data_IF_687254185759
#
_entry.id   IF_687254185759
#
_cell.length_a   1.000
_cell.length_b   1.000
_cell.length_c   1.000
_cell.angle_alpha   90.00
_cell.angle_beta   90.00
_cell.angle_gamma   90.00
#
_symmetry.space_group_name_H-M   'P 1'
#
loop_
_entity.id
_entity.type
_entity.pdbx_description
1 polymer ?
#
# COMPACT_ATOMS: atom_id res chain seq x y z
N UNK A 1 -39.97 23.30 19.62
CA UNK A 1 -40.53 24.00 18.23
C UNK A 1 -39.68 22.84 16.97
N UNK A 2 -39.96 21.32 16.49
CA UNK A 2 -38.96 20.64 15.26
C UNK A 2 -39.04 21.76 14.38
N UNK A 3 -37.95 21.95 14.19
CA UNK A 3 -37.46 22.91 12.81
C UNK A 3 -35.72 22.04 12.94
N UNK A 4 -35.60 21.72 11.74
CA UNK A 4 -34.26 21.34 10.88
C UNK A 4 -33.71 22.49 10.83
N UNK A 5 -32.47 21.98 12.00
CA UNK A 5 -31.37 23.33 12.06
C UNK A 5 -30.13 23.03 11.31
N UNK A 6 -29.74 23.45 10.62
CA UNK A 6 -28.39 23.59 9.85
C UNK A 6 -27.13 24.39 10.75
N UNK A 7 -26.20 23.53 11.03
CA UNK A 7 -25.01 23.93 11.87
C UNK A 7 -24.04 23.92 11.24
N UNK A 8 -22.88 24.68 11.07
CA UNK A 8 -21.83 24.71 10.39
C UNK A 8 -20.51 24.68 11.40
N UNK A 9 -19.84 23.49 10.71
CA UNK A 9 -18.92 23.15 11.86
C UNK A 9 -17.37 23.66 11.18
N UNK A 10 -16.61 24.47 11.75
CA UNK A 10 -14.97 25.13 11.54
C UNK A 10 -14.13 24.47 12.33
N UNK A 11 -12.92 24.81 11.87
CA UNK A 11 -11.52 24.05 12.28
C UNK A 11 -11.69 23.92 14.07
N UNK A 12 -11.02 23.30 14.30
CA UNK A 12 -10.72 23.12 16.23
C UNK A 12 -9.37 24.07 16.53
N UNK A 13 -9.16 24.35 17.11
CA UNK A 13 -8.35 25.64 17.96
C UNK A 13 -7.22 24.37 19.02
N UNK A 14 -8.31 23.86 19.22
CA UNK A 14 -7.13 22.58 20.78
C UNK A 14 -8.02 21.17 20.58
N UNK A 15 -8.17 20.50 21.29
CA UNK A 15 -8.23 18.75 21.48
C UNK A 15 -9.75 19.55 22.86
N UNK A 16 -10.76 18.76 22.11
CA UNK A 16 -11.92 18.90 22.76
C UNK A 16 -12.70 20.16 22.45
N UNK A 17 -12.56 21.08 21.52
CA UNK A 17 -13.16 22.81 21.42
C UNK A 17 -13.02 22.45 20.08
N UNK A 18 -14.56 22.89 18.97
CA UNK A 18 -14.54 23.00 18.06
C UNK A 18 -15.53 24.09 17.75
N UNK A 19 -15.36 24.47 16.48
CA UNK A 19 -15.94 26.31 16.47
C UNK A 19 -17.45 25.63 15.60
N UNK A 20 -18.61 26.22 15.84
CA UNK A 20 -19.61 25.75 15.50
C UNK A 20 -20.36 27.40 15.43
N UNK A 21 -21.11 27.30 14.29
CA UNK A 21 -21.99 28.42 13.61
C UNK A 21 -23.14 27.96 13.57
N UNK A 22 -24.55 28.67 13.94
CA UNK A 22 -25.58 28.11 13.66
C UNK A 22 -25.99 29.19 12.24
N UNK A 23 -26.74 28.54 11.26
CA UNK A 23 -27.29 28.96 9.63
C UNK A 23 -28.10 30.39 10.32
N UNK A 24 -27.67 31.34 9.34
CA UNK A 24 -28.55 32.65 9.48
C UNK A 24 -27.99 33.74 11.31
N UNK A 25 -26.67 32.86 11.53
CA UNK A 25 -26.00 33.66 12.70
C UNK A 25 -24.70 34.13 12.45
N UNK A 26 -24.30 34.78 12.43
CA UNK A 26 -22.79 35.61 12.47
C UNK A 26 -21.88 35.16 13.69
N UNK A 27 -22.06 34.76 14.49
CA UNK A 27 -21.76 34.39 15.85
C UNK A 27 -21.24 32.98 16.17
N UNK A 28 -19.92 32.67 16.06
CA UNK A 28 -19.32 30.97 16.25
C UNK A 28 -19.31 31.16 17.84
N UNK A 29 -19.38 30.02 17.87
CA UNK A 29 -19.38 29.41 19.34
C UNK A 29 -18.37 27.87 19.48
N UNK A 30 -17.42 28.19 20.74
CA UNK A 30 -16.63 26.97 20.97
C UNK A 30 -17.40 25.99 21.56
N UNK A 31 -18.11 25.01 20.90
CA UNK A 31 -18.22 23.72 21.82
C UNK A 31 -17.39 22.72 22.73
N UNK A 32 -17.75 23.15 23.94
CA UNK A 32 -16.93 22.04 25.31
C UNK A 32 -17.62 20.14 25.03
N UNK A 33 -17.02 19.16 24.74
CA UNK A 33 -17.32 17.87 25.00
C UNK A 33 -17.61 17.61 23.63
N UNK A 34 -17.20 17.95 22.52
CA UNK A 34 -17.09 17.52 20.88
C UNK A 34 -15.88 16.69 20.80
N UNK A 35 -15.52 15.49 20.82
CA UNK A 35 -14.37 14.69 20.40
C UNK A 35 -14.39 15.01 19.33
N UNK A 36 -13.16 15.26 18.58
CA UNK A 36 -12.28 15.38 17.63
C UNK A 36 -12.60 14.02 16.58
N UNK A 37 -13.46 12.86 16.94
CA UNK A 37 -13.77 11.64 16.50
C UNK A 37 -14.34 11.85 16.11
N UNK A 38 -15.85 12.34 17.03
CA UNK A 38 -17.26 11.85 16.34
C UNK A 38 -17.86 13.67 15.57
N UNK A 39 -16.84 14.32 15.14
CA UNK A 39 -17.20 15.14 14.46
C UNK A 39 -16.01 15.60 13.27
N UNK A 40 -15.27 14.59 12.40
CA UNK A 40 -13.82 15.08 11.65
C UNK A 40 -14.37 16.25 10.97
N UNK A 41 -13.30 16.83 10.28
CA UNK A 41 -13.35 18.09 9.12
C UNK A 41 -13.52 17.23 7.65
N UNK A 42 -13.24 15.78 7.38
CA UNK A 42 -13.16 15.31 6.35
C UNK A 42 -14.54 14.73 6.03
N UNK A 43 -14.59 14.97 4.57
CA UNK A 43 -16.58 14.25 5.10
C UNK A 43 -16.21 12.54 4.75
N UNK A 44 -14.87 12.48 4.25
CA UNK A 44 -14.67 10.79 4.26
C UNK A 44 -14.90 10.20 5.59
N UNK A 45 -14.61 10.36 6.41
CA UNK A 45 -14.68 10.55 8.01
C UNK A 45 -16.40 10.26 8.40
N UNK A 46 -17.12 10.49 7.57
CA UNK A 46 -18.95 10.50 7.77
C UNK A 46 -19.46 9.60 7.02
N UNK A 47 -18.99 8.69 5.71
CA UNK A 47 -19.11 8.68 4.76
C UNK A 47 -18.65 6.78 5.06
N UNK A 48 -18.91 6.00 4.33
CA UNK A 48 -17.94 4.46 3.82
C UNK A 48 -17.63 5.20 3.20
N UNK A 49 -15.95 5.02 3.23
CA UNK A 49 -14.54 5.49 2.19
C UNK A 49 -14.46 4.53 1.41
N UNK A 50 -15.18 3.18 1.19
CA UNK A 50 -15.26 2.34 0.28
C UNK A 50 -15.68 2.53 -0.80
N UNK A 51 -15.02 3.31 -1.98
CA UNK A 51 -15.68 3.89 -2.71
C UNK A 51 -16.17 2.55 -3.67
N UNK A 52 -15.08 1.77 -4.19
CA UNK A 52 -15.16 0.91 -5.26
C UNK A 52 -14.55 -0.67 -4.39
N UNK A 53 -16.12 -1.28 -4.97
CA UNK A 53 -15.31 -2.98 -4.71
C UNK A 53 -15.75 -4.30 -5.07
N UNK A 54 -14.98 -5.16 -5.54
CA UNK A 54 -15.15 -6.19 -6.65
C UNK A 54 -14.51 -7.63 -6.03
N UNK A 55 -15.24 -8.88 -6.26
CA UNK A 55 -14.15 -9.76 -5.67
C UNK A 55 -13.55 -10.55 -6.66
N UNK A 56 -12.13 -10.60 -6.59
CA UNK A 56 -11.06 -10.16 -6.88
C UNK A 56 -10.80 -11.83 -7.95
N UNK A 57 -11.68 -13.03 -7.23
CA UNK A 57 -12.03 -14.30 -7.72
C UNK A 57 -13.00 -13.94 -8.95
N UNK A 58 -13.78 -13.07 -9.05
CA UNK A 58 -14.84 -12.96 -9.94
C UNK A 58 -14.34 -12.18 -11.39
N UNK A 59 -12.85 -11.46 -11.23
CA UNK A 59 -12.69 -10.52 -11.91
C UNK A 59 -11.14 -11.65 -13.08
N UNK A 60 -12.16 -11.79 -14.18
CA UNK A 60 -11.53 -12.45 -15.17
C UNK A 60 -10.81 -11.54 -16.39
N UNK A 61 -11.25 -10.36 -16.98
CA UNK A 61 -10.24 -9.30 -17.86
C UNK A 61 -9.99 -7.93 -17.20
N UNK A 62 -9.35 -7.70 -17.03
CA UNK A 62 -8.34 -6.46 -16.25
C UNK A 62 -7.67 -5.71 -18.13
N UNK A 63 -8.36 -4.29 -18.39
CA UNK A 63 -7.63 -3.84 -19.41
C UNK A 63 -7.25 -2.04 -18.71
N UNK A 64 -5.92 -2.19 -18.85
CA UNK A 64 -5.17 -0.78 -18.47
C UNK A 64 -4.97 0.45 -19.35
N UNK A 65 -5.09 1.10 -19.74
CA UNK A 65 -4.98 2.32 -20.48
C UNK A 65 -4.17 3.42 -19.92
N UNK A 66 -3.30 4.01 -20.41
CA UNK A 66 -1.89 4.93 -19.40
C UNK A 66 -1.81 5.70 -20.43
N UNK A 67 -0.59 6.67 -20.11
CA UNK A 67 0.14 7.12 -21.16
C UNK A 67 1.17 6.40 -21.71
N UNK A 68 1.70 4.85 -21.61
CA UNK A 68 2.67 3.73 -21.10
C UNK A 68 2.27 2.80 -22.18
N UNK A 69 0.24 2.89 -22.60
CA UNK A 69 -0.15 2.20 -23.75
C UNK A 69 -1.02 1.35 -23.12
N UNK A 70 -2.19 0.34 -24.14
CA UNK A 70 -2.77 -0.57 -23.32
C UNK A 70 -2.16 -1.83 -22.85
N UNK A 71 -2.58 -2.43 -21.44
CA UNK A 71 -2.10 -3.42 -21.40
C UNK A 71 -3.77 -4.17 -20.88
N UNK A 72 -3.78 -5.51 -21.61
CA UNK A 72 -4.90 -6.13 -21.19
C UNK A 72 -4.36 -7.27 -20.97
N UNK A 73 -5.15 -7.75 -20.05
CA UNK A 73 -5.11 -9.20 -18.73
C UNK A 73 -6.51 -10.16 -18.82
N UNK A 74 -5.61 -11.26 -18.95
CA UNK A 74 -7.19 -12.00 -19.28
C UNK A 74 -6.67 -13.73 -18.10
N UNK A 75 -7.61 -13.98 -17.53
CA UNK A 75 -7.77 -15.14 -16.62
C UNK A 75 -8.26 -16.26 -17.34
N UNK A 76 -7.54 -17.17 -17.51
CA UNK A 76 -8.29 -18.56 -17.81
C UNK A 76 -9.38 -19.40 -17.07
N UNK A 77 -9.89 -19.79 -17.56
CA UNK A 77 -11.40 -20.58 -17.06
C UNK A 77 -10.45 -21.13 -15.71
N UNK A 78 -11.12 -21.75 -14.61
CA UNK A 78 -11.15 -21.66 -13.23
C UNK A 78 -10.49 -23.42 -13.77
N UNK A 79 -9.62 -23.89 -12.89
CA UNK A 79 -9.23 -25.05 -12.47
C UNK A 79 -10.31 -26.49 -12.40
N UNK A 80 -9.68 -27.87 -12.34
CA UNK A 80 -10.80 -28.55 -12.41
C UNK A 80 -10.63 -28.70 -10.72
N UNK A 81 -9.82 -28.17 -9.45
CA UNK A 81 -10.24 -28.34 -8.63
C UNK A 81 -11.07 -27.00 -8.06
N UNK A 82 -11.52 -25.93 -8.74
CA UNK A 82 -12.32 -25.00 -8.61
C UNK A 82 -11.46 -23.58 -8.46
N UNK A 83 -9.91 -23.94 -7.78
CA UNK A 83 -9.29 -22.78 -8.54
C UNK A 83 -9.63 -21.70 -9.09
N UNK A 84 -9.11 -20.50 -9.06
CA UNK A 84 -9.08 -19.20 -10.68
C UNK A 84 -8.06 -19.75 -11.47
N UNK A 85 -8.07 -19.74 -12.94
CA UNK A 85 -7.40 -19.95 -13.53
C UNK A 85 -6.16 -19.19 -13.67
N UNK A 86 -5.16 -19.57 -14.51
CA UNK A 86 -4.06 -18.92 -14.95
C UNK A 86 -4.13 -17.15 -15.24
N UNK A 87 -3.53 -16.34 -15.05
CA UNK A 87 -3.42 -15.15 -15.92
C UNK A 87 -2.90 -15.08 -17.09
N UNK A 88 -3.06 -14.09 -18.14
CA UNK A 88 -2.30 -14.26 -18.73
C UNK A 88 -2.24 -12.33 -19.60
N UNK A 89 -1.06 -11.93 -20.33
CA UNK A 89 -1.33 -10.73 -21.26
C UNK A 89 -1.13 -11.07 -22.42
N UNK A 90 -2.23 -9.91 -23.15
CA UNK A 90 -1.99 -9.62 -24.31
C UNK A 90 -0.58 -9.29 -24.96
N UNK A 91 -0.18 -10.16 -26.06
CA UNK A 91 1.14 -9.59 -26.60
C UNK A 91 2.39 -9.97 -25.96
N UNK A 92 2.20 -11.19 -25.06
CA UNK A 92 3.25 -11.97 -24.15
C UNK A 92 3.98 -12.70 -24.85
N UNK A 93 4.90 -12.29 -25.65
CA UNK A 93 5.97 -12.82 -26.64
C UNK A 93 6.25 -14.77 -26.11
N UNK A 94 6.80 -15.48 -26.49
CA UNK A 94 7.40 -16.87 -25.96
C UNK A 94 8.18 -17.19 -25.23
N UNK A 95 9.29 -16.13 -25.54
CA UNK A 95 10.41 -16.28 -23.86
C UNK A 95 10.51 -15.22 -23.00
N UNK A 96 9.22 -14.57 -22.85
CA UNK A 96 8.73 -13.48 -21.79
C UNK A 96 8.00 -14.50 -20.88
N UNK A 97 7.98 -14.48 -19.54
CA UNK A 97 7.23 -14.72 -18.57
C UNK A 97 6.83 -14.10 -17.79
N UNK A 98 5.55 -14.32 -17.71
CA UNK A 98 4.31 -12.79 -17.16
C UNK A 98 4.55 -13.11 -15.18
N UNK A 99 4.88 -11.86 -14.63
CA UNK A 99 4.87 -11.63 -13.27
C UNK A 99 3.89 -11.81 -12.52
N UNK A 100 2.94 -12.54 -12.49
CA UNK A 100 1.22 -13.17 -11.84
C UNK A 100 1.60 -11.97 -10.04
N UNK A 101 2.30 -11.75 -9.47
CA UNK A 101 2.24 -11.29 -8.41
C UNK A 101 1.87 -9.68 -8.27
N UNK A 102 3.02 -9.12 -9.72
CA UNK A 102 2.70 -8.15 -10.12
C UNK A 102 0.87 -7.76 -10.22
N UNK A 103 0.09 -8.65 -11.18
CA UNK A 103 -1.25 -8.72 -11.58
C UNK A 103 -1.99 -8.58 -10.33
N UNK A 104 -1.65 -9.72 -9.20
CA UNK A 104 -2.24 -9.57 -7.91
C UNK A 104 -2.23 -8.19 -7.34
N UNK A 105 -0.94 -7.74 -7.53
CA UNK A 105 -0.75 -6.21 -6.82
C UNK A 105 -2.06 -5.20 -7.51
N UNK A 106 -2.01 -5.09 -8.36
CA UNK A 106 -2.42 -4.32 -9.49
C UNK A 106 -4.10 -4.48 -9.00
N UNK A 107 -4.58 -6.27 -9.41
CA UNK A 107 -5.78 -6.58 -9.06
C UNK A 107 -6.76 -5.59 -7.52
N UNK A 108 -5.68 -6.07 -6.54
CA UNK A 108 -6.00 -5.91 -5.27
C UNK A 108 -5.82 -4.11 -5.18
N UNK A 109 -5.52 -3.54 -5.68
CA UNK A 109 -5.48 -1.67 -5.79
C UNK A 109 -7.09 -1.84 -6.40
N UNK A 110 -7.15 -1.94 -7.76
CA UNK A 110 -8.07 -1.73 -8.43
C UNK A 110 -9.81 -2.18 -7.47
N UNK A 111 -9.20 -3.62 -7.76
CA UNK A 111 -10.67 -4.30 -6.50
C UNK A 111 -11.15 -3.48 -5.68
N UNK A 112 -10.52 -2.51 -4.42
CA UNK A 112 -10.66 -2.16 -3.51
C UNK A 112 -10.28 -0.50 -3.31
N UNK A 113 -11.32 0.21 -3.67
CA UNK A 113 -10.40 1.89 -3.80
C UNK A 113 -11.27 2.23 -2.95
N UNK A 114 -10.77 3.10 -1.67
CA UNK A 114 -11.07 4.25 -1.09
C UNK A 114 -10.53 5.37 -1.42
N UNK A 115 -11.91 5.96 -1.19
CA UNK A 115 -12.04 7.34 -1.71
C UNK A 115 -11.34 8.39 -0.41
N UNK A 116 -10.28 9.20 -0.37
CA UNK A 116 -10.12 10.59 0.24
C UNK A 116 -10.92 11.70 0.89
N UNK A 117 -11.57 12.18 -0.58
CA UNK A 117 -12.40 13.23 -0.41
C UNK A 117 -13.34 13.11 -1.38
N UNK A 118 -15.15 13.39 -1.44
CA UNK A 118 -15.94 13.23 -2.10
C UNK A 118 -15.79 14.59 -2.85
N UNK A 119 -15.66 14.97 -4.35
CA UNK A 119 -15.58 16.10 -5.37
C UNK A 119 -17.46 16.28 -5.95
N UNK A 120 -18.59 15.69 -5.57
CA UNK A 120 -19.69 15.43 -5.78
C UNK A 120 -20.13 15.16 -6.75
N UNK A 121 -21.52 15.11 -7.90
CA UNK A 121 -21.72 14.30 -8.73
C UNK A 121 -21.75 15.55 -9.84
N UNK A 122 -20.87 16.38 -9.90
CA UNK A 122 -21.27 16.88 -11.10
C UNK A 122 -19.99 16.76 -12.02
N UNK A 123 -19.95 16.78 -13.15
CA UNK A 123 -18.57 16.85 -14.17
C UNK A 123 -17.76 18.61 -13.78
N UNK A 124 -16.70 18.22 -13.69
CA UNK A 124 -15.95 19.81 -13.77
C UNK A 124 -14.63 19.93 -14.16
N UNK A 125 -14.42 20.89 -15.40
CA UNK A 125 -12.94 20.44 -16.37
C UNK A 125 -11.86 20.14 -15.53
N UNK A 126 -11.82 20.78 -14.44
CA UNK A 126 -10.80 20.77 -12.98
C UNK A 126 -10.27 19.10 -12.87
N UNK A 127 -11.47 18.31 -12.98
CA UNK A 127 -10.97 16.97 -12.78
C UNK A 127 -10.46 15.66 -13.54
N UNK A 128 -10.15 16.71 -14.74
CA UNK A 128 -9.24 15.99 -15.98
C UNK A 128 -10.36 14.75 -16.20
N UNK A 129 -11.41 14.42 -16.34
CA UNK A 129 -12.24 13.46 -17.05
C UNK A 129 -12.35 13.00 -18.37
N UNK A 130 -12.43 14.69 -19.05
CA UNK A 130 -12.65 14.65 -20.17
C UNK A 130 -11.09 13.78 -21.32
N UNK A 131 -10.19 13.77 -20.22
CA UNK A 131 -9.00 12.96 -20.89
C UNK A 131 -8.29 12.12 -19.65
N UNK A 132 -8.85 11.28 -19.47
CA UNK A 132 -7.78 10.79 -18.04
C UNK A 132 -6.75 9.99 -18.43
N UNK A 133 -6.22 10.39 -17.31
CA UNK A 133 -4.15 10.30 -17.33
C UNK A 133 -4.31 8.24 -17.20
N UNK A 134 -5.60 8.01 -16.61
CA UNK A 134 -5.56 5.70 -16.73
C UNK A 134 -6.94 5.82 -16.75
N UNK A 135 -7.18 4.63 -17.41
CA UNK A 135 -8.13 4.04 -17.71
C UNK A 135 -8.20 2.99 -17.29
N UNK A 136 -9.10 1.90 -16.10
CA UNK A 136 -9.16 0.97 -15.95
C UNK A 136 -10.70 -0.53 -16.19
N UNK A 137 -10.49 -0.35 -17.37
CA UNK A 137 -11.63 -1.72 -17.27
C UNK A 137 -12.03 -3.41 -16.77
N UNK A 138 -12.65 -3.64 -16.15
CA UNK A 138 -12.77 -4.87 -15.14
C UNK A 138 -14.06 -5.35 -15.72
N UNK A 139 -13.74 -6.63 -15.78
CA UNK A 139 -14.99 -7.45 -16.56
C UNK A 139 -14.86 -8.38 -15.29
N UNK A 140 -16.44 -8.98 -14.45
CA UNK A 140 -16.44 -9.89 -13.49
C UNK A 140 -17.54 -10.55 -14.18
N UNK A 141 -17.65 -11.64 -13.51
CA UNK A 141 -17.94 -13.21 -13.83
C UNK A 141 -18.23 -13.67 -12.71
N UNK A 142 -19.95 -13.66 -11.92
CA UNK A 142 -20.09 -14.31 -10.73
C UNK A 142 -20.25 -16.27 -10.89
N UNK A 143 -20.42 -16.57 -9.85
CA UNK A 143 -20.56 -18.45 -9.76
C UNK A 143 -21.85 -18.39 -10.27
N UNK A 144 -22.86 -17.87 -11.09
CA UNK A 144 -24.17 -18.11 -11.22
C UNK A 144 -23.46 -17.77 -13.46
N UNK A 145 -22.48 -17.16 -13.50
CA UNK A 145 -22.02 -16.88 -15.08
C UNK A 145 -22.46 -15.43 -15.73
N UNK A 146 -23.03 -14.41 -14.78
CA UNK A 146 -23.11 -13.52 -14.74
C UNK A 146 -22.31 -12.61 -15.19
N UNK A 147 -22.03 -11.61 -16.17
CA UNK A 147 -21.19 -10.99 -16.62
C UNK A 147 -21.44 -9.13 -16.04
N UNK A 148 -20.55 -8.84 -15.94
CA UNK A 148 -20.47 -7.27 -15.48
C UNK A 148 -19.29 -6.17 -15.34
N UNK A 149 -19.64 -5.48 -16.11
CA UNK A 149 -18.27 -4.29 -16.49
C UNK A 149 -17.94 -3.25 -16.01
N UNK A 150 -16.99 -3.02 -15.51
CA UNK A 150 -16.80 -1.67 -14.32
C UNK A 150 -15.37 -0.65 -15.28
N UNK A 151 -16.16 0.50 -15.40
CA UNK A 151 -15.29 1.61 -16.03
C UNK A 151 -14.46 2.08 -14.68
N UNK A 152 -13.15 2.15 -14.53
CA UNK A 152 -12.74 3.27 -13.22
C UNK A 152 -11.99 3.96 -14.47
N UNK A 153 -12.26 5.44 -14.10
CA UNK A 153 -11.52 6.57 -14.63
C UNK A 153 -10.42 7.64 -14.08
N UNK A 154 -9.33 7.26 -14.05
CA UNK A 154 -8.65 8.27 -13.45
C UNK A 154 -7.92 9.63 -13.90
N UNK A 155 -8.61 10.83 -13.11
CA UNK A 155 -8.35 12.26 -13.65
C UNK A 155 -7.25 12.84 -13.50
N UNK A 156 -7.13 14.34 -13.10
CA UNK A 156 -5.89 15.17 -13.10
C UNK A 156 -5.51 14.97 -11.46
N UNK A 157 -4.16 15.03 -11.52
CA UNK A 157 -3.38 15.01 -9.68
C UNK A 157 -4.09 16.49 -9.54
N UNK A 158 -4.22 16.63 -7.96
CA UNK A 158 -4.67 17.94 -7.61
C UNK A 158 -3.28 18.50 -6.69
N UNK A 159 -3.02 19.59 -5.87
CA UNK A 159 -2.05 19.98 -5.69
C UNK A 159 -1.74 19.32 -4.29
N UNK A 160 -2.56 18.49 -3.44
CA UNK A 160 -2.44 17.40 -2.61
C UNK A 160 -1.46 16.43 -3.09
N UNK A 161 -1.69 16.04 -4.03
CA UNK A 161 -0.87 14.95 -4.98
C UNK A 161 -2.32 13.79 -4.96
N UNK A 162 -3.65 13.95 -4.87
CA UNK A 162 -4.80 13.04 -4.69
C UNK A 162 -5.08 13.09 -6.42
N UNK A 163 -5.53 12.40 -6.61
CA UNK A 163 -6.28 12.06 -7.97
C UNK A 163 -7.60 12.51 -7.79
N UNK A 164 -8.17 12.76 -8.75
CA UNK A 164 -9.59 12.82 -9.40
C UNK A 164 -9.84 11.60 -10.13
N UNK A 165 -11.02 11.00 -9.38
CA UNK A 165 -11.22 9.31 -9.95
C UNK A 165 -13.04 9.24 -9.91
N UNK A 166 -13.42 8.35 -10.43
CA UNK A 166 -14.72 8.14 -11.36
C UNK A 166 -14.85 6.47 -11.28
N UNK A 167 -15.91 5.77 -11.11
CA UNK A 167 -16.19 4.54 -11.76
C UNK A 167 -17.49 4.64 -11.74
N UNK A 168 -17.87 3.92 -12.83
CA UNK A 168 -19.21 3.34 -13.32
C UNK A 168 -20.17 3.10 -12.73
N UNK A 169 -20.09 2.43 -11.70
CA UNK A 169 -20.97 2.11 -10.80
C UNK A 169 -21.13 3.52 -9.60
N UNK A 170 -20.76 4.51 -9.58
CA UNK A 170 -21.12 5.28 -9.24
C UNK A 170 -21.70 6.62 -9.37
N UNK A 171 -22.51 7.28 -9.03
CA UNK A 171 -22.81 9.38 -9.86
C UNK A 171 -21.57 10.00 -9.02
N UNK A 172 -21.13 9.46 -8.45
CA UNK A 172 -19.95 10.55 -7.80
C UNK A 172 -18.41 10.50 -8.49
N UNK A 173 -17.78 11.79 -8.57
CA UNK A 173 -16.47 12.05 -8.36
C UNK A 173 -16.04 11.87 -6.81
N UNK A 174 -14.95 11.50 -7.11
CA UNK A 174 -14.26 11.46 -5.89
C UNK A 174 -12.90 12.12 -6.22
N UNK A 175 -11.78 11.89 -4.84
CA UNK A 175 -10.69 12.07 -4.75
C UNK A 175 -10.09 10.69 -4.25
N UNK A 176 -8.97 10.13 -4.84
CA UNK A 176 -8.17 9.06 -4.28
C UNK A 176 -6.43 9.15 -4.31
N UNK A 177 -5.83 8.52 -3.11
CA UNK A 177 -4.62 8.66 -2.70
C UNK A 177 -3.93 9.02 -3.69
N UNK A 178 -2.42 9.52 -3.66
CA UNK A 178 -1.59 9.67 -4.83
C UNK A 178 -0.93 8.38 -4.96
N UNK A 179 -0.74 7.68 -4.12
CA UNK A 179 -0.40 6.49 -3.84
C UNK A 179 -0.94 5.37 -5.41
N UNK A 180 -2.61 5.01 -4.96
CA UNK A 180 -3.28 4.10 -5.68
C UNK A 180 -3.00 5.19 -7.45
N UNK A 181 -3.19 6.21 -7.25
CA UNK A 181 -2.95 7.11 -8.98
C UNK A 181 -1.81 7.20 -9.57
N UNK A 182 -1.33 7.14 -8.90
CA UNK A 182 1.19 7.16 -9.50
C UNK A 182 1.22 5.94 -9.98
N UNK A 183 0.39 4.96 -9.49
CA UNK A 183 1.19 2.91 -9.73
C UNK A 183 0.16 3.35 -11.12
N UNK A 184 -0.94 3.42 -11.25
CA UNK A 184 -2.29 3.22 -12.35
C UNK A 184 -1.22 4.30 -13.61
N UNK A 185 -0.95 5.20 -13.52
CA UNK A 185 -0.28 6.13 -14.44
C UNK A 185 0.96 6.20 -14.73
N UNK A 186 1.96 4.83 -14.21
CA UNK A 186 3.11 4.24 -14.70
C UNK A 186 2.99 3.02 -14.99
N UNK A 187 2.61 2.41 -14.49
CA UNK A 187 2.50 0.60 -14.77
C UNK A 187 2.67 0.77 -16.62
N UNK A 188 3.85 0.17 -16.71
CA UNK A 188 4.06 -0.20 -17.87
C UNK A 188 4.25 -2.10 -18.16
N UNK A 189 4.63 -2.28 -19.10
CA UNK A 189 4.22 -3.78 -19.61
C UNK A 189 5.23 -4.54 -19.27
N UNK A 190 6.93 -3.57 -18.99
CA UNK A 190 7.83 -4.14 -18.08
C UNK A 190 8.09 -4.56 -17.00
N UNK A 191 7.23 -4.05 -16.45
CA UNK A 191 6.74 -4.09 -14.83
C UNK A 191 5.90 -5.39 -14.81
N UNK A 192 5.28 -5.91 -15.44
CA UNK A 192 4.94 -7.40 -15.26
C UNK A 192 5.32 -8.60 -16.95
N UNK A 193 6.61 -8.60 -16.64
CA UNK A 193 7.44 -9.40 -17.13
C UNK A 193 8.60 -9.87 -16.31
N UNK A 194 8.46 -11.16 -15.81
CA UNK A 194 9.49 -11.49 -14.96
C UNK A 194 11.25 -10.86 -15.44
N UNK A 195 11.66 -10.13 -14.36
CA UNK A 195 13.19 -9.96 -14.73
C UNK A 195 13.40 -11.15 -14.19
N UNK A 196 14.72 -11.66 -15.36
CA UNK A 196 15.27 -12.91 -14.27
C UNK A 196 16.16 -12.46 -12.99
N UNK A 197 15.63 -13.38 -12.46
CA UNK A 197 16.39 -13.54 -11.21
C UNK A 197 17.85 -12.94 -10.85
N UNK A 198 17.55 -11.91 -10.75
CA UNK A 198 19.81 -11.90 -10.57
C UNK A 198 19.85 -12.45 -9.23
N UNK A 199 20.45 -13.41 -9.48
CA UNK A 199 21.21 -14.36 -8.77
C UNK A 199 22.24 -13.72 -8.27
N UNK A 200 21.58 -13.20 -6.86
CA UNK A 200 22.30 -12.95 -5.82
C UNK A 200 23.55 -13.72 -5.88
N UNK A 201 24.78 -13.73 -5.60
CA UNK A 201 25.82 -14.41 -5.47
C UNK A 201 25.96 -14.56 -4.44
N UNK A 202 25.73 -16.06 -4.11
CA UNK A 202 25.58 -17.17 -3.07
C UNK A 202 26.59 -15.90 -2.04
N UNK A 203 26.03 -15.36 -1.14
CA UNK A 203 26.48 -15.01 -0.42
C UNK A 203 27.32 -16.03 0.37
N UNK A 204 28.95 -16.18 0.40
CA UNK A 204 29.53 -17.36 1.03
C UNK A 204 29.57 -17.32 2.01
N UNK A 205 28.96 -18.32 2.75
CA UNK A 205 28.31 -19.27 3.93
C UNK A 205 29.59 -18.81 4.60
N UNK A 206 29.97 -17.86 5.62
CA UNK A 206 30.66 -17.72 7.14
C UNK A 206 31.35 -19.74 7.04
N UNK A 207 32.50 -19.31 6.81
CA UNK A 207 33.36 -21.28 7.24
C UNK A 207 32.72 -21.50 8.02
N UNK A 208 32.34 -22.84 8.50
CA UNK A 208 32.17 -23.34 9.43
C UNK A 208 32.64 -23.47 10.53
N UNK A 209 32.36 -22.72 11.24
CA UNK A 209 33.42 -22.94 12.73
C UNK A 209 33.57 -24.37 12.92
N UNK A 210 35.08 -24.41 13.42
CA UNK A 210 35.75 -25.66 13.70
C UNK A 210 34.74 -26.51 15.46
N UNK A 211 34.02 -27.69 14.58
CA UNK A 211 33.84 -28.78 15.92
C UNK A 211 34.39 -28.91 16.83
N UNK A 212 34.29 -27.99 18.33
CA UNK A 212 34.72 -28.42 19.25
C UNK A 212 34.29 -29.74 20.00
N UNK A 213 35.37 -30.58 19.54
CA UNK A 213 34.82 -31.57 20.08
C UNK A 213 35.32 -31.51 21.96
N UNK A 214 34.30 -31.91 22.40
CA UNK A 214 34.30 -31.96 23.56
C UNK A 214 35.14 -32.89 24.37
N UNK A 215 36.74 -32.51 24.52
CA UNK A 215 37.42 -33.63 24.90
C UNK A 215 38.15 -32.83 26.43
N UNK A 216 37.75 -34.09 26.99
CA UNK A 216 37.93 -34.59 28.69
C UNK A 216 38.88 -33.82 29.08
N UNK A 217 38.17 -32.83 29.97
CA UNK A 217 39.16 -32.27 31.41
C UNK A 217 40.39 -33.50 32.06
N UNK A 218 41.51 -32.70 31.74
CA UNK A 218 42.77 -33.11 32.20
C UNK A 218 43.27 -32.40 33.11
N UNK A 219 43.05 -32.76 35.20
CA UNK A 219 44.07 -31.49 35.89
C UNK A 219 45.52 -31.87 35.71
N UNK A 220 45.46 -30.96 35.38
CA UNK A 220 47.05 -30.77 35.35
C UNK A 220 47.58 -30.18 36.74
N UNK A 221 47.88 -30.73 37.96
CA UNK A 221 48.92 -30.68 39.54
C UNK A 221 50.17 -30.33 38.92
N UNK A 222 50.82 -29.30 39.00
CA UNK A 222 51.94 -28.72 39.03
C UNK A 222 52.74 -28.19 38.31
N UNK A 223 53.44 -27.13 38.63
CA UNK A 223 55.07 -26.74 38.19
C UNK A 223 55.04 -25.72 37.31
N UNK A 224 55.01 -24.70 37.49
CA UNK A 224 55.74 -23.00 36.74
C UNK A 224 57.41 -23.79 36.62
N UNK A 225 57.74 -23.49 35.17
CA UNK A 225 59.12 -23.08 35.06
C UNK A 225 59.57 -22.50 33.90
N UNK A 226 59.54 -21.53 34.00
CA UNK A 226 60.08 -19.91 32.93
C UNK A 226 61.11 -20.61 31.67
N UNK A 227 60.99 -20.09 30.64
CA UNK A 227 62.43 -18.83 30.01
C UNK A 227 61.71 -18.73 28.45
N UNK A 228 61.74 -17.67 27.95
CA UNK A 228 61.56 -17.05 26.86
C UNK A 228 60.80 -15.21 26.64
N UNK A 229 61.61 -14.46 26.85
CA UNK A 229 60.99 -13.40 26.58
C UNK A 229 60.30 -13.22 25.05
N UNK A 230 59.08 -12.45 25.30
CA UNK A 230 58.44 -12.30 23.49
C UNK A 230 58.10 -10.44 24.28
N UNK A 231 58.93 -9.85 23.34
CA UNK A 231 59.25 -8.79 23.63
C UNK A 231 57.77 -7.66 22.84
N UNK A 232 56.95 -6.92 23.72
CA UNK A 232 56.03 -6.11 23.47
C UNK A 232 56.53 -4.90 22.84
N UNK A 233 55.44 -4.49 21.79
CA UNK A 233 55.31 -3.71 21.19
C UNK A 233 53.98 -3.38 20.56
N UNK A 234 53.40 -2.55 22.13
CA UNK A 234 52.14 -1.98 22.03
C UNK A 234 51.86 -1.15 20.52
N UNK A 235 50.45 -1.36 19.85
CA UNK A 235 49.29 -0.44 20.48
C UNK A 235 47.85 -1.35 20.29
N UNK A 236 47.37 -1.81 21.61
CA UNK A 236 46.47 -2.47 21.55
C UNK A 236 45.38 -1.29 22.55
N UNK A 237 44.26 -0.51 22.05
CA UNK A 237 43.56 0.70 22.83
C UNK A 237 42.37 -0.80 23.15
N UNK A 238 42.89 -0.41 24.25
CA UNK A 238 41.82 -1.38 25.00
C UNK A 238 40.84 0.09 25.51
N UNK A 239 39.99 0.18 25.94
CA UNK A 239 38.68 0.97 27.11
C UNK A 239 37.96 0.15 27.44
N UNK A 240 38.20 -0.54 28.53
CA UNK A 240 37.48 -1.40 29.50
C UNK A 240 36.80 -0.65 30.60
N UNK A 241 35.74 -0.55 30.85
CA UNK A 241 35.39 -0.10 31.62
C UNK A 241 34.15 -0.86 32.65
N UNK A 242 34.85 -1.88 33.39
CA UNK A 242 33.85 -2.44 34.31
C UNK A 242 33.62 -2.12 35.33
N UNK A 243 32.63 -1.94 35.80
CA UNK A 243 32.24 -1.71 37.15
C UNK A 243 30.78 -2.76 37.63
N UNK A 244 31.59 -3.71 38.29
CA UNK A 244 30.97 -4.43 39.37
C UNK A 244 30.89 -3.66 40.95
N UNK A 245 29.28 -3.81 41.51
CA UNK A 245 29.95 -3.74 42.48
C UNK A 245 28.52 -4.49 42.67
N UNK A 246 28.72 -5.95 43.33
CA UNK A 246 27.63 -6.72 43.79
C UNK A 246 27.03 -6.37 45.50
N UNK A 247 25.92 -6.94 45.83
CA UNK A 247 25.08 -7.60 47.06
C UNK A 247 24.66 -6.77 48.11
N UNK A 248 23.75 -6.42 49.18
CA UNK A 248 23.06 -8.13 49.23
C UNK A 248 21.28 -7.90 48.98
#
# INVERSE_FOLDING_TARGET
SDGVKTLYIGSSPASGATHVRLDGQDETYLGSDINSWEWAAQASNWIDAQYFTVTANDVDHITLQNANGELVFTRGEPNADGTPGEWSLEGLAADEQLDTSKITTLLTRIGSVRLVNPLGKTDKPEYGMSEPQATVTLETKDAEGAVKDYTLQLGAKDDQGNYAFKSSDSEYYVQIAGFTGDDLVKEARADYIQQPESSVPAESAPPAAPAVQSGTIVTATDAVTSTGDITATDAVTATDVVSDTSVP
#
